data_IF_871838366499
#
_entry.id   IF_871838366499
#
_cell.length_a   1.000
_cell.length_b   1.000
_cell.length_c   1.000
_cell.angle_alpha   90.00
_cell.angle_beta   90.00
_cell.angle_gamma   90.00
#
_symmetry.space_group_name_H-M   'P 1'
#
loop_
_entity.id
_entity.type
_entity.pdbx_description
1 polymer ?
#
# COMPACT_ATOMS: atom_id res chain seq x y z
N UNK A 1 2.49 -3.71 -27.57
CA UNK A 1 2.74 -2.61 -27.84
C UNK A 1 1.56 -1.61 -26.64
N UNK A 2 1.66 -1.98 -25.58
CA UNK A 2 0.11 -1.81 -24.62
C UNK A 2 1.05 -1.46 -23.43
N UNK A 3 2.20 -1.48 -22.77
CA UNK A 3 3.16 -0.66 -21.59
C UNK A 3 3.25 1.08 -21.32
N UNK A 4 3.00 1.03 -22.90
CA UNK A 4 3.20 2.66 -22.79
C UNK A 4 2.16 3.94 -22.31
N UNK A 5 0.89 3.20 -22.86
CA UNK A 5 -0.20 3.96 -22.39
C UNK A 5 -0.74 3.62 -20.73
N UNK A 6 0.13 2.44 -19.87
CA UNK A 6 -0.56 2.48 -18.67
C UNK A 6 0.81 3.04 -17.79
N UNK A 7 1.83 4.04 -18.20
CA UNK A 7 3.02 4.61 -17.12
C UNK A 7 2.65 6.36 -17.52
N UNK A 8 2.18 6.28 -18.83
CA UNK A 8 1.08 7.54 -19.18
C UNK A 8 0.41 8.12 -17.79
N UNK A 9 -0.60 7.26 -18.38
CA UNK A 9 -1.69 7.65 -17.03
C UNK A 9 -1.22 8.03 -15.76
N UNK A 10 -0.03 7.20 -15.08
CA UNK A 10 0.29 7.01 -13.83
C UNK A 10 1.31 8.76 -13.69
N UNK A 11 1.86 9.22 -14.89
CA UNK A 11 2.79 10.38 -14.84
C UNK A 11 1.32 11.21 -14.84
N UNK A 12 0.46 11.59 -15.12
CA UNK A 12 -0.44 12.69 -15.14
C UNK A 12 -1.13 12.86 -13.82
N UNK A 13 -1.18 11.91 -12.88
CA UNK A 13 -1.49 12.43 -11.47
C UNK A 13 -0.55 12.60 -10.37
N UNK A 14 0.50 12.71 -10.68
CA UNK A 14 1.56 13.41 -9.96
C UNK A 14 1.97 15.22 -9.79
N UNK A 15 1.25 15.35 -10.73
CA UNK A 15 1.68 16.88 -10.96
C UNK A 15 0.38 17.90 -10.23
N UNK A 16 0.24 17.73 -9.55
CA UNK A 16 -0.92 18.61 -8.35
C UNK A 16 -1.27 19.02 -7.54
N UNK A 17 -0.42 18.71 -6.63
CA UNK A 17 0.19 18.96 -5.37
C UNK A 17 0.75 20.37 -4.61
N UNK A 18 0.27 21.45 -5.33
CA UNK A 18 0.52 22.63 -4.59
C UNK A 18 0.10 22.85 -3.33
N UNK A 19 1.13 22.39 -2.44
CA UNK A 19 1.09 23.01 -0.66
C UNK A 19 1.15 24.93 -1.13
N UNK A 20 0.25 25.24 -0.99
CA UNK A 20 0.23 27.01 -0.31
C UNK A 20 0.74 27.07 1.06
N UNK A 21 1.81 28.06 1.23
CA UNK A 21 1.89 28.08 2.85
C UNK A 21 1.60 28.96 2.52
N UNK A 22 0.67 29.31 4.07
CA UNK A 22 0.60 30.66 4.46
C UNK A 22 0.12 30.30 5.85
N UNK A 23 0.97 30.85 6.51
CA UNK A 23 0.98 31.84 7.81
C UNK A 23 0.10 31.29 9.70
N UNK A 24 1.19 30.86 10.48
CA UNK A 24 1.50 31.45 11.77
C UNK A 24 0.55 31.39 12.60
N UNK A 25 0.44 30.81 13.95
CA UNK A 25 0.02 31.16 14.91
C UNK A 25 -0.18 30.33 16.46
N UNK A 26 0.90 30.54 17.20
CA UNK A 26 1.46 30.40 18.63
C UNK A 26 -0.18 29.06 19.04
N UNK A 27 0.74 28.31 20.09
CA UNK A 27 0.46 27.92 21.60
C UNK A 27 0.29 26.78 21.52
N UNK A 28 1.34 25.51 22.72
CA UNK A 28 1.13 24.09 22.49
C UNK A 28 0.23 23.51 23.57
N UNK A 29 -0.55 22.26 22.68
CA UNK A 29 -1.48 21.32 23.48
C UNK A 29 -1.16 19.96 22.68
N UNK A 30 -1.20 19.02 23.53
CA UNK A 30 -1.40 17.41 23.39
C UNK A 30 -2.01 16.84 22.11
N UNK A 31 -1.12 15.68 21.80
CA UNK A 31 -1.53 14.82 21.48
C UNK A 31 -3.00 14.47 20.61
N UNK A 32 -3.31 15.19 19.59
CA UNK A 32 -4.20 14.50 18.81
C UNK A 32 -3.65 13.52 17.50
N UNK A 33 -3.22 12.37 17.67
CA UNK A 33 -3.05 11.43 16.84
C UNK A 33 -4.42 11.58 15.59
N UNK A 34 -3.07 12.45 14.87
CA UNK A 34 -4.01 12.24 13.48
C UNK A 34 -5.26 11.01 13.11
N UNK A 35 -6.41 10.82 13.59
CA UNK A 35 -7.32 9.61 13.30
C UNK A 35 -7.08 9.34 11.69
N UNK A 36 -6.13 8.89 11.17
CA UNK A 36 -5.97 8.01 9.88
C UNK A 36 -7.79 7.53 9.61
N UNK A 37 -8.04 8.16 8.88
CA UNK A 37 -9.37 7.47 7.78
C UNK A 37 -9.18 5.75 8.02
N UNK A 38 -9.70 5.39 9.12
CA UNK A 38 -9.94 3.79 9.59
C UNK A 38 -9.88 3.20 8.21
N UNK A 39 -8.69 2.88 7.72
CA UNK A 39 -8.51 2.12 5.99
C UNK A 39 -9.20 0.78 6.12
N UNK A 40 -9.77 0.56 5.49
CA UNK A 40 -11.17 -0.76 5.47
C UNK A 40 -9.71 -2.11 5.64
N UNK A 41 -10.28 -2.33 7.16
CA UNK A 41 -8.76 -3.61 7.37
C UNK A 41 -9.03 -5.22 6.36
N UNK A 42 -10.50 -5.25 6.06
CA UNK A 42 -10.34 -6.13 5.06
C UNK A 42 -10.47 -6.00 3.44
N UNK A 43 -9.51 -6.76 3.01
CA UNK A 43 -9.19 -6.63 1.60
C UNK A 43 -10.57 -7.40 1.22
N UNK A 44 -10.62 -7.04 -0.46
CA UNK A 44 -11.55 -8.58 -1.31
C UNK A 44 -10.91 -9.37 -1.30
N UNK A 45 -11.87 -10.62 -1.16
CA UNK A 45 -11.67 -11.61 -1.08
C UNK A 45 -11.54 -12.34 -2.46
N UNK A 46 -10.82 -13.13 -2.96
CA UNK A 46 -11.59 -13.95 -4.20
C UNK A 46 -10.33 -12.99 -5.61
N UNK A 47 -9.20 -12.21 -5.23
CA UNK A 47 -8.42 -11.54 -6.15
C UNK A 47 -7.56 -12.64 -6.65
N UNK A 48 -7.06 -12.35 -7.96
CA UNK A 48 -6.42 -12.82 -8.57
C UNK A 48 -4.56 -12.48 -8.50
N UNK A 49 -3.81 -13.33 -8.46
CA UNK A 49 -2.11 -12.70 -7.79
C UNK A 49 -2.02 -11.11 -8.67
N UNK A 50 -2.16 -10.83 -9.73
CA UNK A 50 -2.42 -9.43 -10.25
C UNK A 50 -3.15 -8.54 -9.72
N UNK A 51 -4.63 -8.64 -9.54
CA UNK A 51 -5.29 -8.40 -8.55
C UNK A 51 -4.93 -7.62 -7.21
N UNK A 52 -4.70 -8.69 -6.28
CA UNK A 52 -4.24 -8.67 -5.12
C UNK A 52 -2.83 -7.61 -5.51
N UNK A 53 -2.12 -7.26 -6.23
CA UNK A 53 -1.32 -6.23 -6.08
C UNK A 53 -1.18 -5.41 -6.96
N UNK A 54 -1.82 -5.04 -7.95
CA UNK A 54 -2.90 -3.64 -7.96
C UNK A 54 -3.23 -3.02 -6.83
N UNK A 55 -3.98 -4.03 -6.36
CA UNK A 55 -5.27 -4.02 -4.68
C UNK A 55 -4.39 -2.95 -3.84
N UNK A 56 -2.99 -3.84 -3.28
CA UNK A 56 -1.78 -3.56 -2.74
C UNK A 56 -1.56 -2.29 -3.03
N UNK A 57 -0.95 -1.84 -4.01
CA UNK A 57 -0.55 -0.77 -4.84
C UNK A 57 -0.93 0.26 -4.59
N UNK A 58 -2.22 -0.11 -4.79
CA UNK A 58 -3.35 1.32 -4.80
C UNK A 58 -4.00 1.82 -3.74
N UNK A 59 -4.28 1.10 -2.73
CA UNK A 59 -4.64 1.16 -1.46
C UNK A 59 -3.65 1.52 -0.22
N UNK A 60 -2.38 0.70 -0.41
CA UNK A 60 -1.07 0.20 0.94
C UNK A 60 -0.22 0.12 -0.04
N UNK A 61 0.11 1.38 -0.92
CA UNK A 61 1.36 1.53 -1.18
C UNK A 61 2.89 0.93 -0.51
N UNK A 62 2.82 1.68 0.84
CA UNK A 62 3.98 1.55 1.85
C UNK A 62 4.16 0.01 2.12
N UNK A 63 3.04 -0.58 2.37
CA UNK A 63 3.38 -1.93 2.28
C UNK A 63 3.23 -3.15 0.72
N UNK A 64 3.26 -2.55 -0.40
CA UNK A 64 3.53 -2.97 -1.46
C UNK A 64 5.10 -2.46 -1.84
N UNK A 65 5.96 -1.21 -1.38
CA UNK A 65 6.80 -1.05 -1.36
C UNK A 65 8.03 -2.16 -0.98
N UNK A 66 7.53 -2.86 0.23
CA UNK A 66 8.53 -4.24 0.70
C UNK A 66 7.76 -5.32 -0.16
N UNK A 67 6.59 -5.53 -0.37
CA UNK A 67 6.06 -6.74 -1.32
C UNK A 67 7.18 -6.57 -2.50
N UNK A 68 7.31 -5.51 -3.12
CA UNK A 68 7.71 -5.39 -4.41
C UNK A 68 9.60 -6.34 -4.21
N UNK A 69 9.93 -5.82 -3.21
CA UNK A 69 11.52 -6.38 -3.09
C UNK A 69 11.58 -7.16 -2.67
N UNK A 70 10.31 -8.74 -2.41
CA UNK A 70 10.09 -10.18 -1.91
C UNK A 70 10.86 -10.78 -3.25
N UNK A 71 10.64 -12.11 -3.46
CA UNK A 71 11.37 -12.33 -4.50
C UNK A 71 10.14 -13.54 -4.67
N UNK A 72 10.04 -14.06 -5.77
CA UNK A 72 8.68 -14.61 -6.10
C UNK A 72 8.07 -15.66 -5.14
N UNK A 73 8.93 -16.29 -4.93
CA UNK A 73 8.51 -17.17 -3.12
C UNK A 73 7.95 -16.85 -2.89
N UNK A 74 8.42 -15.75 -1.84
CA UNK A 74 8.20 -15.09 -0.95
C UNK A 74 6.85 -14.37 -1.42
N UNK A 75 6.79 -13.61 -2.52
CA UNK A 75 5.84 -13.18 -3.13
C UNK A 75 4.66 -13.96 -3.17
N UNK A 76 4.34 -15.26 -3.55
CA UNK A 76 3.64 -16.24 -3.80
C UNK A 76 3.36 -16.52 -2.10
N UNK A 77 4.21 -16.65 -0.81
CA UNK A 77 3.60 -17.27 0.02
C UNK A 77 2.77 -15.73 1.13
N UNK A 78 2.95 -15.02 0.64
CA UNK A 78 1.89 -13.50 0.95
C UNK A 78 0.86 -13.91 0.41
N UNK A 79 0.46 -14.07 -0.90
CA UNK A 79 -0.69 -14.55 -1.90
C UNK A 79 -1.57 -15.87 -1.16
N UNK A 80 -0.93 -16.59 -1.25
CA UNK A 80 -1.18 -17.64 -0.03
C UNK A 80 -2.12 -17.57 0.92
N UNK A 81 -1.19 -16.77 1.32
CA UNK A 81 -1.75 -16.22 2.78
C UNK A 81 -2.59 -15.07 3.04
N UNK A 82 -2.41 -14.16 1.91
CA UNK A 82 -4.25 -13.75 1.62
C UNK A 82 -5.23 -14.35 1.46
N UNK A 83 -5.24 -15.43 0.59
CA UNK A 83 -6.11 -16.43 0.58
C UNK A 83 -7.05 -17.29 1.20
N UNK A 84 -6.17 -17.34 2.42
CA UNK A 84 -6.73 -17.83 3.64
C UNK A 84 -7.01 -16.81 4.98
N UNK A 85 -6.53 -15.44 4.85
CA UNK A 85 -7.48 -13.93 5.91
C UNK A 85 -7.11 -13.09 4.60
N UNK A 86 -8.18 -12.53 4.10
CA UNK A 86 -7.75 -11.47 3.32
C UNK A 86 -8.01 -10.13 4.24
N UNK A 87 -6.87 -10.21 4.64
CA UNK A 87 -7.12 -8.83 6.05
C UNK A 87 -5.56 -8.16 5.34
N UNK A 88 -5.87 -6.55 5.37
CA UNK A 88 -3.99 -6.11 5.51
C UNK A 88 -3.48 -6.41 6.46
N UNK A 89 -3.45 -6.31 7.79
CA UNK A 89 -2.62 -6.24 8.87
C UNK A 89 -1.94 -7.44 8.71
N UNK A 90 -2.55 -8.84 8.63
CA UNK A 90 -2.00 -9.85 8.47
C UNK A 90 -1.18 -10.02 7.11
N UNK A 91 -1.87 -9.43 5.91
CA UNK A 91 -0.63 -9.68 4.80
C UNK A 91 0.32 -8.78 5.45
N UNK A 92 0.41 -7.47 5.77
CA UNK A 92 1.21 -6.96 6.33
C UNK A 92 2.56 -7.44 7.09
N UNK A 93 2.12 -8.28 7.82
CA UNK A 93 3.11 -9.31 8.84
C UNK A 93 3.19 -10.52 7.96
N UNK A 94 2.84 -10.75 6.94
CA UNK A 94 3.65 -11.79 6.42
C UNK A 94 4.45 -10.96 5.23
N UNK A 95 4.45 -10.00 4.67
CA UNK A 95 5.64 -9.34 4.02
C UNK A 95 6.72 -8.83 4.63
N UNK A 96 6.38 -8.09 5.98
CA UNK A 96 7.01 -8.34 7.17
C UNK A 96 8.31 -9.42 7.21
N UNK A 97 7.80 -10.59 8.03
CA UNK A 97 7.74 -11.87 7.72
C UNK A 97 8.80 -12.44 6.61
N UNK A 98 8.40 -12.29 5.48
CA UNK A 98 8.70 -12.80 4.28
C UNK A 98 10.58 -12.13 4.02
N UNK A 99 9.78 -10.35 4.18
CA UNK A 99 11.55 -9.74 4.02
C UNK A 99 12.39 -9.62 5.00
N UNK A 100 12.22 -10.25 5.89
CA UNK A 100 13.30 -10.31 6.90
C UNK A 100 13.75 -12.20 7.18
N UNK A 101 13.49 -13.02 6.28
CA UNK A 101 13.93 -13.68 6.09
C UNK A 101 14.95 -14.18 5.27
N UNK A 102 14.84 -13.02 4.88
CA UNK A 102 16.36 -13.44 2.84
C UNK A 102 17.18 -13.70 3.30
#
# INVERSE_FOLDING_TARGET
MFADAYLDALNSAADGLELDSKSAGDTPASSDIESSPAVPENMPKGLSKDGFEVFLQKRFFGSFAFYEKLDNDAKEKVFSAYGGKPNIDFVRDQIKRQYLRK
#
